data_IF_063263268678
#
_entry.id   IF_063263268678
#
_cell.length_a   1.000
_cell.length_b   1.000
_cell.length_c   1.000
_cell.angle_alpha   90.00
_cell.angle_beta   90.00
_cell.angle_gamma   90.00
#
_symmetry.space_group_name_H-M   'P 1'
#
loop_
_entity.id
_entity.type
_entity.pdbx_description
1 polymer ?
#
# COMPACT_ATOMS: atom_id res chain seq x y z
N UNK A 1 -13.92 13.61 8.67
CA UNK A 1 -12.93 13.03 10.26
C UNK A 1 -12.50 14.06 11.11
N UNK A 2 -12.69 13.53 12.44
CA UNK A 2 -12.48 14.30 13.67
C UNK A 2 -11.22 13.69 14.02
N UNK A 3 -10.26 14.42 14.70
CA UNK A 3 -9.27 14.22 15.19
C UNK A 3 -9.06 12.94 16.33
N UNK A 4 -10.28 12.97 16.90
CA UNK A 4 -10.81 11.51 17.91
C UNK A 4 -10.73 10.06 16.88
N UNK A 5 -11.44 10.02 15.80
CA UNK A 5 -11.76 9.05 14.99
C UNK A 5 -10.06 8.90 14.41
N UNK A 6 -9.46 9.56 14.08
CA UNK A 6 -8.22 9.19 13.34
C UNK A 6 -7.49 8.41 14.30
N UNK A 7 -7.24 9.44 15.61
CA UNK A 7 -6.25 8.91 16.75
C UNK A 7 -7.05 7.19 17.14
N UNK A 8 -7.90 7.16 17.59
CA UNK A 8 -8.15 5.59 17.94
C UNK A 8 -8.08 4.70 16.78
N UNK A 9 -8.32 4.78 15.35
CA UNK A 9 -7.69 4.09 14.25
C UNK A 9 -6.17 3.76 14.16
N UNK A 10 -5.64 4.87 14.54
CA UNK A 10 -4.11 4.73 14.32
C UNK A 10 -3.85 3.68 15.47
N UNK A 11 -4.76 4.16 16.95
CA UNK A 11 -4.56 2.96 18.02
C UNK A 11 -4.69 1.90 17.78
N UNK A 12 -5.76 1.45 17.17
CA UNK A 12 -6.21 0.26 17.23
C UNK A 12 -5.01 -0.39 16.07
N UNK A 13 -4.49 0.17 15.27
CA UNK A 13 -3.26 -0.70 14.57
C UNK A 13 -2.20 -0.76 15.33
N UNK A 14 -1.84 0.05 16.24
CA UNK A 14 -0.82 0.22 17.32
C UNK A 14 -0.92 -1.66 18.59
N UNK A 15 -1.96 -1.44 18.51
CA UNK A 15 -2.46 -2.72 19.63
C UNK A 15 -2.44 -3.92 18.40
N UNK A 16 -2.72 -3.98 17.26
CA UNK A 16 -2.31 -5.04 16.83
C UNK A 16 -0.81 -5.22 16.24
N UNK A 17 -0.11 -4.19 16.26
CA UNK A 17 1.32 -4.50 16.49
C UNK A 17 2.20 -5.16 17.49
N UNK A 18 1.33 -5.12 18.60
CA UNK A 18 1.97 -5.61 20.08
C UNK A 18 1.59 -7.34 19.99
N UNK A 19 1.13 -8.03 19.61
CA UNK A 19 1.46 -9.67 19.62
C UNK A 19 2.12 -9.82 18.83
N UNK A 20 2.42 -9.21 17.47
CA UNK A 20 3.89 -9.98 16.66
C UNK A 20 4.98 -9.36 17.57
N UNK A 21 5.17 -8.24 17.79
CA UNK A 21 6.27 -7.25 18.52
C UNK A 21 6.85 -8.34 20.00
N UNK A 22 5.71 -8.84 21.25
CA UNK A 22 5.99 -9.53 22.32
C UNK A 22 6.44 -11.28 21.57
N UNK A 23 5.62 -11.85 20.91
CA UNK A 23 5.99 -12.94 20.28
C UNK A 23 7.25 -13.24 19.38
N UNK A 24 7.67 -12.59 19.04
CA UNK A 24 9.36 -12.59 18.19
C UNK A 24 10.25 -12.07 19.43
N UNK A 25 9.90 -11.03 20.20
CA UNK A 25 10.94 -10.87 21.50
C UNK A 25 11.19 -11.50 22.38
N UNK A 26 9.94 -12.41 22.63
CA UNK A 26 10.43 -13.77 23.70
C UNK A 26 10.96 -15.02 22.96
N UNK A 27 10.98 -14.79 21.52
CA UNK A 27 11.45 -16.18 20.82
C UNK A 27 10.60 -16.90 20.73
N UNK A 28 9.41 -16.61 20.76
CA UNK A 28 8.44 -17.67 20.63
C UNK A 28 7.94 -17.89 19.41
N UNK A 29 8.57 -17.90 18.61
CA UNK A 29 8.24 -17.85 16.74
C UNK A 29 9.42 -17.79 16.05
N UNK A 30 9.89 -18.87 15.17
CA UNK A 30 11.20 -18.32 14.46
C UNK A 30 11.23 -17.41 13.84
N UNK A 31 12.63 -16.94 13.22
CA UNK A 31 12.96 -15.60 12.37
C UNK A 31 12.48 -15.57 11.39
N UNK A 32 12.01 -16.39 10.26
CA UNK A 32 11.61 -17.12 9.02
C UNK A 32 10.46 -16.98 9.18
N UNK A 33 9.48 -16.61 10.15
CA UNK A 33 7.65 -16.44 10.14
C UNK A 33 7.72 -14.73 9.77
N UNK A 34 8.09 -13.94 9.39
CA UNK A 34 7.89 -12.80 9.06
C UNK A 34 8.06 -12.83 8.04
N UNK A 35 8.68 -13.59 6.81
CA UNK A 35 8.87 -13.99 5.63
C UNK A 35 7.80 -14.68 5.19
N UNK A 36 7.44 -15.93 5.95
CA UNK A 36 6.40 -16.72 5.24
C UNK A 36 4.93 -16.08 5.29
N UNK A 37 5.05 -15.17 6.28
CA UNK A 37 3.63 -14.03 7.10
C UNK A 37 3.67 -12.96 5.67
N UNK A 38 4.21 -12.63 5.61
CA UNK A 38 4.67 -11.31 4.38
C UNK A 38 4.00 -11.98 2.95
N UNK A 39 4.40 -13.47 2.35
CA UNK A 39 3.96 -13.86 1.23
C UNK A 39 2.60 -14.83 1.27
N UNK A 40 1.81 -14.65 2.51
CA UNK A 40 0.64 -15.07 2.86
C UNK A 40 0.07 -13.62 2.43
N UNK A 41 0.33 -12.70 3.17
CA UNK A 41 -0.64 -11.92 3.09
C UNK A 41 -0.31 -10.97 1.07
N UNK A 42 0.59 -10.72 1.11
CA UNK A 42 1.11 -10.59 -0.68
C UNK A 42 0.14 -11.03 -1.69
N UNK A 43 0.44 -12.88 -1.40
CA UNK A 43 -0.03 -13.27 -2.58
C UNK A 43 -1.42 -13.70 -2.24
N UNK A 44 -1.81 -14.27 -1.51
CA UNK A 44 -3.34 -14.27 -0.72
C UNK A 44 -4.55 -12.81 -0.64
N UNK A 45 -3.68 -12.24 -0.03
CA UNK A 45 -4.51 -12.21 1.82
C UNK A 45 -4.88 -10.28 0.51
N UNK A 46 -3.96 -9.77 0.24
CA UNK A 46 -4.18 -8.16 -0.73
C UNK A 46 -4.71 -8.49 -1.73
N UNK A 47 -4.80 -9.23 -2.48
CA UNK A 47 -5.58 -9.62 -3.46
C UNK A 47 -7.02 -9.90 -3.62
N UNK A 48 -7.33 -10.58 -2.25
CA UNK A 48 -8.84 -11.26 -2.22
C UNK A 48 -9.13 -9.62 -1.37
N UNK A 49 -8.86 -8.47 -0.61
CA UNK A 49 -9.03 -7.50 -0.19
C UNK A 49 -8.89 -6.56 -1.05
N UNK A 50 -8.43 -6.23 -2.04
CA UNK A 50 -7.97 -5.36 -3.42
C UNK A 50 -10.17 -6.04 -4.25
N UNK A 51 -9.62 -7.50 -4.41
CA UNK A 51 -11.17 -7.71 -5.64
C UNK A 51 -12.16 -7.61 -4.37
N UNK A 52 -12.04 -7.83 -3.76
CA UNK A 52 -13.55 -7.58 -2.72
C UNK A 52 -14.12 -6.28 -2.60
N UNK A 53 -12.71 -5.25 -2.35
CA UNK A 53 -13.32 -3.59 -2.38
C UNK A 53 -14.19 -3.14 -3.77
N UNK A 54 -13.73 -3.88 -4.60
CA UNK A 54 -14.87 -3.59 -5.94
C UNK A 54 -16.25 -4.49 -5.85
N UNK A 55 -16.32 -5.54 -5.41
CA UNK A 55 -17.27 -6.38 -5.25
C UNK A 55 -18.34 -5.22 -4.03
N UNK A 56 -18.02 -4.97 -2.85
CA UNK A 56 -18.77 -3.87 -2.30
C UNK A 56 -19.06 -3.01 -2.33
N UNK A 57 -18.26 -2.37 -3.53
CA UNK A 57 -18.49 -0.80 -3.71
C UNK A 57 -19.85 -0.86 -5.01
N UNK A 58 -20.62 -0.27 -4.91
CA UNK A 58 -21.71 0.46 -5.77
C UNK A 58 -21.00 0.93 -6.78
N UNK A 59 -21.02 0.29 -8.50
CA UNK A 59 -20.85 1.15 -9.42
C UNK A 59 -21.10 2.81 -9.44
N UNK A 60 -19.98 3.78 -9.96
CA UNK A 60 -20.38 4.97 -10.09
C UNK A 60 -19.67 5.61 -11.20
N UNK A 61 -19.85 6.43 -11.82
CA UNK A 61 -19.24 6.63 -13.04
C UNK A 61 -17.87 8.10 -12.18
N UNK A 62 -18.60 8.81 -11.28
CA UNK A 62 -17.82 9.03 -10.26
C UNK A 62 -16.65 8.19 -9.69
N UNK A 63 -17.00 7.39 -9.15
CA UNK A 63 -15.49 6.54 -8.96
C UNK A 63 -14.84 5.72 -9.59
N UNK A 64 -15.11 5.65 -10.83
CA UNK A 64 -13.94 5.13 -12.46
C UNK A 64 -13.19 6.96 -12.61
N UNK A 65 -13.61 7.80 -12.46
CA UNK A 65 -13.23 9.29 -13.27
C UNK A 65 -12.25 9.14 -11.89
N UNK A 66 -12.84 9.46 -10.68
CA UNK A 66 -11.58 9.62 -9.20
C UNK A 66 -10.50 8.11 -9.36
N UNK A 67 -10.54 7.11 -10.13
CA UNK A 67 -9.68 6.06 -10.06
C UNK A 67 -8.54 6.76 -11.23
N UNK A 68 -8.83 7.53 -12.00
CA UNK A 68 -8.26 7.64 -12.85
C UNK A 68 -7.40 8.92 -12.62
N UNK A 69 -8.28 9.83 -11.33
CA UNK A 69 -7.47 10.84 -11.18
C UNK A 69 -6.57 10.69 -9.82
N UNK A 70 -6.71 9.65 -9.10
CA UNK A 70 -5.81 8.70 -8.21
C UNK A 70 -4.54 8.28 -9.11
N UNK A 71 -4.86 7.82 -10.03
CA UNK A 71 -3.62 7.08 -10.67
C UNK A 71 -2.51 8.17 -11.46
N UNK A 72 -3.27 9.58 -12.13
CA UNK A 72 -2.25 10.59 -12.34
C UNK A 72 -1.72 11.55 -11.37
N UNK A 73 -2.45 11.43 -10.00
CA UNK A 73 -1.83 12.35 -9.15
C UNK A 73 -0.80 11.04 -8.20
N UNK A 74 -0.98 9.82 -8.06
CA UNK A 74 0.19 9.13 -7.67
C UNK A 74 1.23 8.95 -8.55
N UNK A 75 1.09 9.03 -9.57
CA UNK A 75 2.01 8.63 -10.43
C UNK A 75 3.09 10.42 -11.41
N UNK A 76 2.04 11.77 -10.46
CA UNK A 76 2.57 12.99 -11.10
C UNK A 76 3.72 12.83 -9.54
N UNK A 77 2.92 12.49 -8.44
CA UNK A 77 3.73 12.93 -7.45
C UNK A 77 5.40 11.91 -7.26
N UNK A 78 5.03 11.15 -7.18
CA UNK A 78 6.02 9.81 -7.11
C UNK A 78 7.34 9.86 -8.26
N UNK A 79 6.54 11.01 -9.68
CA UNK A 79 7.63 11.64 -10.58
C UNK A 79 8.67 12.26 -10.33
N UNK A 80 7.61 13.63 -9.65
CA UNK A 80 7.88 14.97 -9.17
C UNK A 80 8.77 14.41 -7.96
N UNK A 81 8.77 13.65 -7.14
CA UNK A 81 10.01 13.11 -5.91
C UNK A 81 11.08 12.42 -6.61
N UNK A 82 10.65 11.66 -7.42
CA UNK A 82 12.03 11.10 -8.20
C UNK A 82 12.54 11.92 -8.62
N UNK A 83 12.44 13.32 -9.73
CA UNK A 83 13.08 14.10 -10.25
C UNK A 83 13.81 15.13 -8.92
N UNK A 84 13.02 15.03 -7.95
CA UNK A 84 13.70 16.53 -6.48
C UNK A 84 14.62 15.57 -6.39
N UNK A 85 14.47 14.20 -5.88
CA UNK A 85 15.29 13.22 -5.32
C UNK A 85 16.97 13.04 -6.00
N UNK A 86 16.54 12.94 -7.40
CA UNK A 86 17.49 12.79 -8.52
C UNK A 86 18.42 14.16 -8.46
N UNK A 87 17.53 15.44 -8.41
CA UNK A 87 18.34 16.47 -8.37
C UNK A 87 19.36 16.55 -7.33
N UNK A 88 18.68 16.10 -6.15
CA UNK A 88 19.66 16.70 -4.86
C UNK A 88 21.01 15.87 -4.97
N UNK A 89 20.92 13.78 -4.94
CA UNK A 89 21.37 13.14 -5.34
C UNK A 89 22.50 12.72 -6.41
N UNK A 90 22.05 13.72 -7.17
CA UNK A 90 22.91 13.65 -8.98
C UNK A 90 24.48 13.10 -8.43
N UNK A 91 25.42 13.91 -7.32
CA UNK A 91 26.66 13.71 -7.33
C UNK A 91 26.65 12.37 -6.30
N UNK A 92 26.17 12.01 -5.90
CA UNK A 92 26.09 10.86 -4.47
C UNK A 92 25.89 9.81 -5.16
N UNK A 93 26.49 8.37 -5.75
CA UNK A 93 26.74 7.39 -5.96
C UNK A 93 26.81 6.07 -5.24
N UNK A 94 27.42 6.35 -3.79
CA UNK A 94 27.49 5.15 -3.15
C UNK A 94 25.92 4.81 -2.62
N UNK A 95 26.16 3.34 -2.20
CA UNK A 95 25.14 2.59 -2.43
C UNK A 95 23.95 2.80 -1.08
N UNK A 96 25.14 3.58 0.10
CA UNK A 96 23.90 4.22 1.23
C UNK A 96 23.11 5.36 0.75
N UNK A 97 23.61 6.19 -0.36
CA UNK A 97 22.80 7.59 -1.14
C UNK A 97 21.45 6.56 -1.62
N UNK A 98 21.77 5.78 -2.46
CA UNK A 98 20.92 4.72 -3.48
C UNK A 98 19.84 4.22 -2.77
N UNK A 99 20.14 3.90 -1.58
CA UNK A 99 18.96 3.22 -0.53
C UNK A 99 17.76 4.46 0.05
N UNK A 100 18.60 6.04 0.91
CA UNK A 100 18.05 7.23 0.96
C UNK A 100 17.12 7.45 -0.50
N UNK A 101 17.26 7.44 -1.74
CA UNK A 101 16.91 7.57 -2.73
C UNK A 101 15.34 7.00 -2.86
N UNK A 102 15.74 5.90 -2.50
CA UNK A 102 14.69 4.59 -3.08
C UNK A 102 13.49 4.81 -1.98
N UNK A 103 14.25 4.98 -0.52
CA UNK A 103 13.49 5.55 0.75
C UNK A 103 12.35 6.54 0.60
N UNK A 104 13.00 7.39 0.25
CA UNK A 104 12.97 8.49 -0.14
C UNK A 104 11.62 8.71 -0.78
N UNK A 105 11.59 8.18 -2.14
CA UNK A 105 10.53 8.10 -2.93
C UNK A 105 9.44 6.87 -2.83
N UNK A 106 9.84 5.83 -2.23
CA UNK A 106 8.81 4.48 -2.26
C UNK A 106 8.27 4.37 -0.69
N UNK A 107 6.94 4.71 -0.50
CA UNK A 107 6.37 4.35 0.89
C UNK A 107 5.75 2.85 0.94
N UNK A 108 5.53 2.53 2.04
CA UNK A 108 4.41 1.54 1.94
C UNK A 108 3.06 1.55 1.80
N UNK A 109 2.64 1.78 0.84
CA UNK A 109 1.59 1.78 0.59
C UNK A 109 0.50 0.79 0.49
N UNK A 110 1.21 -0.90 0.22
CA UNK A 110 0.42 -1.83 0.47
C UNK A 110 0.61 -2.46 1.61
N UNK A 111 1.97 -3.20 2.25
CA UNK A 111 1.51 -3.29 3.73
C UNK A 111 0.66 -2.92 4.89
N UNK A 112 1.48 -1.12 4.52
CA UNK A 112 0.74 -0.54 5.80
C UNK A 112 -0.48 0.68 5.43
N UNK A 113 -0.47 1.33 4.22
CA UNK A 113 -1.15 2.06 2.97
C UNK A 113 -2.48 1.31 3.72
N UNK A 114 -2.39 0.35 2.57
CA UNK A 114 -3.82 -0.61 2.42
C UNK A 114 -4.73 -1.07 4.03
N UNK A 115 -4.16 -1.64 5.12
CA UNK A 115 -4.49 -1.21 6.10
C UNK A 115 -5.21 -0.45 6.58
N UNK A 116 -4.33 1.03 6.51
CA UNK A 116 -4.62 2.03 7.44
C UNK A 116 -5.62 2.84 6.64
N UNK A 117 -5.95 2.70 5.49
CA UNK A 117 -7.29 3.01 5.31
C UNK A 117 -8.40 2.41 5.72
N UNK A 118 -8.58 0.86 5.16
CA UNK A 118 -9.07 -0.01 5.85
C UNK A 118 -9.80 0.37 7.41
N UNK A 119 -8.52 0.96 8.43
CA UNK A 119 -8.96 1.03 9.59
C UNK A 119 -9.62 2.64 9.76
N UNK A 120 -9.47 3.51 8.69
CA UNK A 120 -9.96 4.90 9.12
C UNK A 120 -11.23 4.76 8.38
N UNK A 121 -11.92 4.02 7.52
CA UNK A 121 -12.45 3.93 6.25
C UNK A 121 -13.64 2.96 6.37
N UNK A 122 -13.81 2.70 7.15
CA UNK A 122 -14.56 0.88 7.51
C UNK A 122 -15.82 0.79 6.92
N UNK A 123 -16.69 1.80 6.76
CA UNK A 123 -17.90 2.12 5.89
C UNK A 123 -17.31 2.54 4.37
N UNK A 124 -16.07 2.77 4.19
CA UNK A 124 -16.46 3.22 2.67
C UNK A 124 -15.18 2.19 1.91
N UNK A 125 -15.77 1.50 0.93
CA UNK A 125 -14.85 0.03 0.14
C UNK A 125 -14.09 0.63 -0.84
N UNK A 126 -14.99 1.76 -1.12
CA UNK A 126 -13.68 2.48 -2.15
C UNK A 126 -12.26 3.30 -1.69
N UNK A 127 -12.21 3.59 -0.72
CA UNK A 127 -11.14 4.13 -0.75
C UNK A 127 -9.87 2.56 -0.65
N UNK A 128 -10.07 1.71 -0.55
CA UNK A 128 -9.36 0.53 -0.85
C UNK A 128 -9.01 0.61 -2.02
N UNK A 129 -10.22 0.69 -2.91
CA UNK A 129 -10.30 0.66 -4.61
C UNK A 129 -9.23 1.66 -4.94
N UNK A 130 -9.11 3.34 -4.54
CA UNK A 130 -7.98 4.41 -4.30
C UNK A 130 -6.89 3.80 -4.14
N UNK A 131 -6.95 2.75 -2.53
CA UNK A 131 -5.73 2.63 -2.40
C UNK A 131 -4.79 1.60 -3.05
N UNK A 132 -5.64 0.68 -3.97
CA UNK A 132 -4.99 -0.43 -4.99
C UNK A 132 -5.03 -0.03 -5.95
N UNK A 133 -5.11 1.00 -6.59
CA UNK A 133 -4.68 1.89 -7.85
C UNK A 133 -3.09 2.94 -7.32
N UNK A 134 -2.86 3.79 -6.43
CA UNK A 134 -2.29 3.80 -5.72
C UNK A 134 -0.76 2.84 -5.56
N UNK A 135 -1.25 1.09 -5.04
CA UNK A 135 -0.24 0.72 -5.11
C UNK A 135 0.62 -0.31 -6.38
N UNK A 136 -1.31 0.13 -7.94
CA UNK A 136 -0.62 -0.41 -8.97
C UNK A 136 0.77 0.85 -9.63
N UNK A 137 0.46 1.57 -9.49
CA UNK A 137 1.53 2.97 -9.90
C UNK A 137 2.70 2.66 -8.99
N UNK A 138 2.61 2.37 -7.96
CA UNK A 138 3.94 2.29 -7.11
C UNK A 138 4.77 1.53 -7.38
N UNK A 139 3.55 -0.36 -7.52
CA UNK A 139 4.50 -1.11 -8.05
C UNK A 139 5.15 -0.83 -9.26
N UNK A 140 4.52 -0.43 -10.06
CA UNK A 140 5.09 0.10 -12.49
C UNK A 140 6.57 0.54 -11.55
N UNK A 141 6.54 1.65 -10.42
CA UNK A 141 7.45 2.53 -10.81
C UNK A 141 8.75 2.20 -9.78
N UNK A 142 8.49 1.25 -8.96
CA UNK A 142 9.53 0.47 -8.06
C UNK A 142 9.71 -0.28 -8.57
N UNK A 143 9.24 -1.21 -9.63
CA UNK A 143 10.00 -2.29 -10.33
C UNK A 143 10.86 -2.11 -12.12
N UNK A 144 10.52 -0.71 -12.08
CA UNK A 144 11.26 0.33 -13.51
C UNK A 144 11.69 1.11 -12.80
N UNK A 145 11.49 2.47 -12.36
CA UNK A 145 12.42 3.47 -11.83
C UNK A 145 13.14 3.06 -10.58
N UNK A 146 12.66 2.77 -9.33
CA UNK A 146 12.60 2.45 -8.17
C UNK A 146 14.47 1.26 -7.96
N UNK A 147 13.75 0.31 -8.89
CA UNK A 147 14.85 -0.88 -9.12
C UNK A 147 16.24 -0.30 -9.45
N UNK A 148 16.36 0.50 -10.13
CA UNK A 148 17.41 1.41 -10.98
C UNK A 148 17.94 2.39 -10.17
N UNK A 149 16.91 2.73 -9.28
CA UNK A 149 17.82 4.03 -8.53
C UNK A 149 18.73 2.78 -7.43
N UNK A 150 17.87 2.12 -7.01
CA UNK A 150 18.98 1.21 -5.93
C UNK A 150 19.88 0.16 -6.40
N UNK A 151 19.89 -0.45 -7.86
CA UNK A 151 20.81 -1.12 -8.25
C UNK A 151 21.48 0.17 -9.05
N UNK A 152 21.38 1.23 -9.05
CA UNK A 152 22.48 2.24 -9.94
C UNK A 152 22.45 1.75 -11.61
N UNK A 153 21.60 0.48 -12.17
CA UNK A 153 21.98 -0.28 -13.20
C UNK A 153 20.61 -0.62 -14.03
N UNK A 154 20.06 0.15 -15.38
CA UNK A 154 18.75 -0.17 -15.90
C UNK A 154 18.88 -1.75 -16.35
N UNK A 155 19.72 -2.72 -16.02
CA UNK A 155 19.17 -4.17 -16.85
C UNK A 155 18.38 -4.56 -15.64
N UNK A 156 18.66 -4.23 -14.02
CA UNK A 156 17.43 -4.83 -13.44
C UNK A 156 16.35 -4.90 -13.70
N UNK A 157 15.60 -3.13 -14.26
CA UNK A 157 14.28 -3.34 -14.65
C UNK A 157 13.60 -4.45 -14.88
N UNK A 158 12.33 -4.79 -14.62
CA UNK A 158 11.14 -5.73 -14.73
C UNK A 158 10.03 -5.39 -14.69
N UNK A 159 9.45 -4.72 -16.20
CA UNK A 159 8.17 -4.06 -16.50
C UNK A 159 7.50 -5.58 -16.24
N UNK A 160 7.60 -6.76 -16.58
CA UNK A 160 6.97 -8.34 -15.96
C UNK A 160 6.30 -8.27 -14.50
N UNK A 161 7.10 -8.02 -13.75
CA UNK A 161 7.57 -7.96 -12.28
C UNK A 161 6.34 -6.66 -11.51
N UNK A 162 6.63 -5.29 -12.18
CA UNK A 162 5.19 -4.22 -12.01
C UNK A 162 4.06 -4.99 -12.48
N UNK A 163 3.92 -5.17 -13.49
CA UNK A 163 2.55 -5.72 -13.82
C UNK A 163 1.49 -7.18 -13.40
N UNK A 164 2.17 -7.95 -13.63
CA UNK A 164 2.15 -9.41 -12.92
C UNK A 164 2.50 -9.60 -10.97
N UNK A 165 2.63 -8.26 -10.64
CA UNK A 165 2.50 -8.61 -9.17
C UNK A 165 0.98 -8.75 -8.56
N UNK A 166 0.54 -9.98 -7.70
CA UNK A 166 -0.92 -10.23 -7.31
C UNK A 166 -1.33 -9.24 -6.62
N UNK A 167 -1.79 -8.16 -6.21
CA UNK A 167 -2.23 -7.02 -6.02
C UNK A 167 -2.61 -6.04 -7.56
N UNK A 168 -1.88 -6.43 -8.21
CA UNK A 168 -2.10 -5.66 -9.84
C UNK A 168 -2.69 -6.08 -10.35
N UNK A 169 -2.82 -7.65 -10.28
CA UNK A 169 -2.78 -9.18 -11.08
C UNK A 169 -4.41 -8.37 -10.57
N UNK A 170 -5.08 -8.78 -9.34
CA UNK A 170 -6.52 -8.19 -8.35
C UNK A 170 -7.31 -6.85 -9.20
N UNK A 171 -6.56 -6.35 -9.25
CA UNK A 171 -6.57 -4.99 -10.07
C UNK A 171 -7.42 -4.75 -11.50
N UNK A 172 -6.65 -5.68 -12.03
CA UNK A 172 -6.56 -6.06 -13.62
C UNK A 172 -7.55 -7.05 -13.72
N UNK A 173 -8.31 -7.54 -12.84
CA UNK A 173 -9.33 -8.71 -12.97
C UNK A 173 -10.63 -7.84 -12.78
N UNK A 174 -10.40 -7.09 -11.81
CA UNK A 174 -11.82 -6.35 -10.84
C UNK A 174 -11.90 -4.98 -11.63
N UNK A 175 -11.23 -4.67 -12.19
CA UNK A 175 -11.51 -3.28 -12.97
C UNK A 175 -12.20 -3.64 -14.33
N UNK A 176 -11.90 -4.27 -15.01
CA UNK A 176 -12.63 -5.05 -16.01
C UNK A 176 -14.38 -5.31 -16.06
N UNK A 177 -13.92 -6.22 -14.73
CA UNK A 177 -15.52 -7.08 -13.95
C UNK A 177 -16.68 -5.24 -13.80
N UNK A 178 -16.08 -4.42 -12.71
CA UNK A 178 -16.59 -3.36 -12.34
C UNK A 178 -17.29 -2.40 -13.21
N UNK A 179 -16.02 -2.20 -13.91
CA UNK A 179 -16.77 -1.40 -15.24
C UNK A 179 -17.55 -1.92 -16.30
N UNK A 180 -17.31 -3.12 -16.52
CA UNK A 180 -18.47 -3.41 -17.25
C UNK A 180 -19.70 -3.90 -17.46
N UNK A 181 -19.86 -5.18 -15.66
CA UNK A 181 -21.38 -5.58 -15.25
C UNK A 181 -22.18 -4.26 -14.30
N UNK A 182 -20.96 -3.39 -13.84
CA UNK A 182 -21.36 -2.48 -12.88
C UNK A 182 -22.30 -2.80 -11.85
N UNK A 183 -22.24 -4.30 -11.49
CA UNK A 183 -23.13 -4.40 -10.21
C UNK A 183 -22.42 -5.55 -9.83
N UNK A 184 -22.56 -5.69 -8.24
CA UNK A 184 -21.49 -7.16 -7.61
C UNK A 184 -21.57 -8.80 -8.62
N UNK A 185 -20.67 -9.06 -8.57
CA UNK A 185 -20.94 -10.94 -8.64
C UNK A 185 -22.00 -11.44 -8.56
N UNK A 186 -22.62 -11.55 -7.21
CA UNK A 186 -23.33 -11.99 -6.57
C UNK A 186 -24.94 -11.49 -7.26
N UNK A 187 -24.89 -10.76 -7.41
CA UNK A 187 -26.39 -9.68 -8.48
C UNK A 187 -26.54 -9.92 -9.63
N UNK A 188 -25.79 -10.88 -10.55
CA UNK A 188 -25.41 -11.11 -11.40
C UNK A 188 -26.69 -12.82 -11.67
N UNK A 189 -26.75 -13.66 -10.81
CA UNK A 189 -27.87 -14.74 -10.19
C UNK A 189 -29.33 -14.04 -9.89
N UNK A 190 -30.25 -15.05 -10.05
CA UNK A 190 -31.13 -14.57 -9.63
C UNK A 190 -31.62 -15.36 -8.29
N UNK A 191 -32.14 -14.58 -7.29
CA UNK A 191 -32.57 -14.82 -6.00
C UNK A 191 -32.67 -15.66 -5.58
N UNK A 192 -32.50 -16.79 -4.79
CA UNK A 192 -32.48 -17.83 -4.35
C UNK A 192 -31.98 -18.92 -4.97
N UNK A 193 -31.29 -18.84 -6.38
CA UNK A 193 -30.74 -19.53 -7.06
C UNK A 193 -29.31 -20.54 -6.63
N UNK A 194 -29.15 -21.72 -6.76
CA UNK A 194 -27.52 -22.32 -6.31
C UNK A 194 -26.37 -21.50 -6.65
N UNK A 195 -26.65 -20.96 -7.67
CA UNK A 195 -25.78 -20.19 -8.56
C UNK A 195 -25.12 -19.03 -7.73
N UNK A 196 -26.66 -17.75 -7.10
CA UNK A 196 -26.32 -16.93 -6.11
C UNK A 196 -25.66 -17.49 -5.01
N UNK A 197 -26.10 -18.61 -4.40
CA UNK A 197 -25.85 -18.95 -3.10
C UNK A 197 -24.25 -19.62 -3.05
N UNK A 198 -23.98 -20.10 -4.03
CA UNK A 198 -22.65 -20.64 -4.20
C UNK A 198 -21.25 -19.18 -4.49
N UNK A 199 -21.91 -18.29 -5.42
CA UNK A 199 -20.95 -17.36 -5.37
C UNK A 199 -21.19 -16.85 -4.36
N UNK A 200 -22.30 -16.00 -3.04
CA UNK A 200 -22.01 -15.39 -2.28
C UNK A 200 -20.89 -16.18 -1.29
N UNK A 201 -20.68 -17.72 -1.09
CA UNK A 201 -20.61 -18.60 -0.33
C UNK A 201 -18.73 -18.32 -0.47
N UNK A 202 -18.44 -18.01 -1.82
CA UNK A 202 -17.21 -18.20 -2.44
C UNK A 202 -16.47 -16.44 -1.77
N UNK A 203 -17.71 -15.36 -2.43
CA UNK A 203 -17.12 -13.90 -1.91
C UNK A 203 -16.97 -13.71 -0.57
N UNK A 204 -17.54 -14.39 0.25
CA UNK A 204 -17.75 -14.48 1.60
C UNK A 204 -16.48 -15.01 2.39
N UNK A 205 -15.75 -16.23 1.81
CA UNK A 205 -14.33 -16.63 1.49
C UNK A 205 -13.32 -15.69 1.42
N UNK A 206 -13.33 -15.15 0.22
CA UNK A 206 -12.64 -13.65 -0.03
C UNK A 206 -12.32 -13.01 0.96
N UNK A 207 -13.71 -12.44 1.27
CA UNK A 207 -14.10 -11.46 2.45
C UNK A 207 -13.28 -11.95 3.61
N UNK A 208 -12.96 -12.63 3.91
CA UNK A 208 -12.90 -13.47 4.88
C UNK A 208 -11.02 -13.39 5.36
N UNK A 209 -10.49 -13.88 3.54
CA UNK A 209 -9.28 -13.35 3.80
C UNK A 209 -8.27 -12.20 3.00
N UNK A 210 -9.18 -10.96 2.64
CA UNK A 210 -9.07 -10.02 2.51
C UNK A 210 -9.59 -8.59 4.02
N UNK A 211 -10.17 -9.53 5.03
CA UNK A 211 -10.45 -8.94 6.55
C UNK A 211 -9.15 -9.42 6.75
N UNK A 212 -8.09 -10.50 7.15
CA UNK A 212 -6.48 -10.50 7.39
C UNK A 212 -5.79 -9.73 7.33
N UNK A 213 -5.92 -9.28 6.03
CA UNK A 213 -4.26 -8.06 5.71
C UNK A 213 -4.22 -7.16 6.89
N UNK A 214 -5.16 -6.82 7.32
CA UNK A 214 -4.93 -5.49 8.69
C UNK A 214 -4.17 -6.10 10.02
N UNK A 215 -4.70 -7.36 10.44
CA UNK A 215 -4.58 -7.81 11.76
C UNK A 215 -2.53 -8.33 10.89
N UNK A 216 -3.11 -9.05 10.14
CA UNK A 216 -1.81 -9.49 9.67
C UNK A 216 -0.66 -8.79 9.66
N UNK A 217 -0.73 -7.90 8.73
CA UNK A 217 0.30 -6.56 8.53
C UNK A 217 0.62 -6.32 9.48
N UNK A 218 -0.03 -5.61 10.30
CA UNK A 218 0.46 -5.43 12.03
C UNK A 218 1.28 -6.16 12.75
N UNK A 219 0.77 -7.36 13.30
CA UNK A 219 1.34 -8.53 13.74
C UNK A 219 3.28 -8.52 13.12
N UNK A 220 3.02 -9.02 11.01
CA UNK A 220 4.31 -8.63 11.04
C UNK A 220 5.22 -7.42 11.13
N UNK A 221 4.89 -6.37 11.06
CA UNK A 221 5.65 -5.09 11.20
C UNK A 221 5.82 -5.05 12.60
N UNK A 222 5.27 -6.18 13.31
CA UNK A 222 5.30 -5.96 15.07
C UNK A 222 6.84 -6.88 15.38
N UNK A 223 6.60 -7.78 14.67
CA UNK A 223 8.08 -8.94 14.58
C UNK A 223 8.78 -8.25 13.51
N UNK A 224 8.65 -7.65 12.67
CA UNK A 224 10.07 -6.57 12.12
C UNK A 224 10.52 -5.76 12.59
N UNK A 225 9.80 -5.27 13.90
CA UNK A 225 10.24 -4.01 14.80
C UNK A 225 11.00 -4.59 16.04
N UNK A 226 10.55 -5.76 16.06
CA UNK A 226 11.53 -6.74 17.39
C UNK A 226 12.65 -6.94 16.77
N UNK A 227 13.05 -6.94 15.55
CA UNK A 227 14.51 -7.58 14.97
C UNK A 227 15.39 -6.56 14.94
N UNK A 228 15.22 -4.93 15.33
CA UNK A 228 15.56 -3.31 14.98
C UNK A 228 16.33 -3.15 16.54
N UNK A 229 17.24 -3.23 15.92
CA UNK A 229 18.15 -2.59 17.04
C UNK A 229 18.33 -0.92 17.41
N UNK A 230 17.50 -0.46 18.58
CA UNK A 230 16.95 1.16 18.54
C UNK A 230 18.57 1.68 18.45
N UNK A 231 19.72 1.54 19.08
CA UNK A 231 21.02 2.28 18.59
C UNK A 231 21.50 2.66 17.12
N UNK A 232 20.79 0.96 16.24
CA UNK A 232 21.30 1.11 14.54
C UNK A 232 20.56 2.88 14.14
N UNK A 233 18.83 2.77 14.48
CA UNK A 233 18.06 3.96 14.14
C UNK A 233 18.73 5.23 14.24
N UNK A 234 19.15 5.20 15.90
CA UNK A 234 19.75 6.78 16.11
C UNK A 234 20.92 6.98 15.69
N UNK A 235 21.53 6.07 15.16
CA UNK A 235 23.17 5.98 14.51
C UNK A 235 23.42 6.44 12.95
N UNK A 236 22.85 6.39 12.39
CA UNK A 236 22.93 6.79 11.12
C UNK A 236 22.06 7.80 10.27
N UNK A 237 22.59 9.01 9.86
CA UNK A 237 22.44 10.19 9.12
C UNK A 237 21.47 9.54 7.84
N UNK A 238 22.02 9.20 7.12
CA UNK A 238 21.02 8.55 6.00
C UNK A 238 19.56 8.16 6.24
N UNK A 239 19.51 7.69 7.44
CA UNK A 239 18.26 7.11 7.80
C UNK A 239 17.26 8.72 8.83
N UNK A 240 18.34 9.54 9.00
CA UNK A 240 17.34 10.63 9.31
C UNK A 240 16.81 11.42 8.06
N UNK A 241 17.61 11.81 7.12
CA UNK A 241 17.49 12.32 5.84
C UNK A 241 16.78 11.36 4.45
N UNK A 242 16.65 9.81 4.91
CA UNK A 242 15.46 9.29 4.24
C UNK A 242 13.63 9.70 5.11
N UNK A 243 13.97 9.36 6.35
CA UNK A 243 13.01 10.18 7.26
C UNK A 243 12.34 11.56 6.87
N UNK A 244 13.27 12.36 6.86
CA UNK A 244 12.84 13.77 5.98
C UNK A 244 12.04 13.96 4.96
N UNK A 245 12.51 13.12 4.01
CA UNK A 245 12.03 12.75 2.72
C UNK A 245 10.86 12.63 2.64
N UNK A 246 10.50 11.37 3.59
CA UNK A 246 9.41 10.71 3.31
C UNK A 246 8.46 11.10 4.19
N UNK A 247 8.56 11.44 5.29
CA UNK A 247 7.45 11.53 6.16
C UNK A 247 7.36 13.40 6.25
N UNK A 248 8.01 14.26 5.99
CA UNK A 248 8.09 15.48 5.92
C UNK A 248 7.56 16.07 4.27
N UNK A 249 8.67 15.72 3.63
CA UNK A 249 8.76 16.64 1.84
C UNK A 249 7.34 15.70 1.10
N UNK A 250 7.58 14.39 1.17
CA UNK A 250 6.14 13.89 0.81
C UNK A 250 5.07 14.33 1.08
N UNK A 251 4.41 14.34 1.88
CA UNK A 251 3.50 14.76 2.70
C UNK A 251 3.05 16.00 2.08
N UNK A 252 3.81 17.23 2.18
CA UNK A 252 3.71 18.26 1.90
C UNK A 252 3.80 18.48 0.52
N UNK A 253 4.21 17.54 -0.57
CA UNK A 253 4.34 17.67 -1.88
C UNK A 253 3.11 17.10 -2.16
N UNK A 254 2.07 16.29 -1.54
CA UNK A 254 0.63 15.92 -1.62
C UNK A 254 -0.21 16.66 -1.57
N UNK A 255 -0.06 17.38 -0.46
CA UNK A 255 -0.84 18.47 -0.29
C UNK A 255 -0.68 20.08 -0.83
N UNK A 256 0.40 20.16 -1.35
CA UNK A 256 0.15 20.79 -2.37
C UNK A 256 -0.12 21.12 -3.87
N UNK A 257 -0.40 19.25 -3.97
CA UNK A 257 -0.35 18.89 -5.44
C UNK A 257 -2.48 18.35 -4.78
N UNK A 258 -2.69 18.57 -3.78
CA UNK A 258 -4.14 18.16 -4.04
C UNK A 258 -4.88 19.52 -3.32
N UNK A 259 -4.64 20.54 -3.28
CA UNK A 259 -4.86 22.14 -2.61
C UNK A 259 -5.55 22.53 -4.01
N UNK A 260 -5.10 22.14 -5.33
CA UNK A 260 -6.09 22.70 -6.53
C UNK A 260 -6.75 22.35 -7.50
N UNK A 261 -7.10 21.41 -6.89
CA UNK A 261 -7.95 20.07 -7.31
C UNK A 261 -9.20 19.99 -6.80
N UNK A 262 -9.51 20.56 -5.86
CA UNK A 262 -11.01 20.42 -4.92
C UNK A 262 -11.64 18.94 -5.19
N UNK A 263 -10.71 17.96 -5.01
CA UNK A 263 -11.00 16.53 -4.87
C UNK A 263 -12.28 16.32 -3.82
N UNK A 264 -13.44 15.40 -3.70
CA UNK A 264 -14.07 14.81 -2.91
C UNK A 264 -13.32 14.40 -1.66
N UNK A 265 -13.22 14.85 -0.38
CA UNK A 265 -12.55 14.64 1.01
C UNK A 265 -12.35 12.88 0.95
N UNK A 266 -12.85 12.26 0.26
CA UNK A 266 -12.43 10.90 0.39
C UNK A 266 -11.27 10.47 -0.42
N UNK A 267 -11.45 10.96 -1.36
CA UNK A 267 -9.74 10.77 -2.54
C UNK A 267 -8.78 11.33 -2.22
N UNK A 268 -9.02 12.54 -1.54
CA UNK A 268 -7.71 13.57 -0.73
C UNK A 268 -7.36 12.50 0.38
N UNK A 269 -8.05 11.70 1.21
CA UNK A 269 -7.57 11.46 2.54
C UNK A 269 -6.91 9.92 1.68
N UNK A 270 -7.75 9.12 1.06
CA UNK A 270 -6.87 8.25 0.21
C UNK A 270 -5.72 8.44 -0.57
N UNK A 271 -5.18 9.64 -1.43
CA UNK A 271 -4.29 10.14 -1.71
C UNK A 271 -3.00 10.06 -0.98
N UNK A 272 -3.49 11.58 -0.07
CA UNK A 272 -2.54 11.70 1.15
C UNK A 272 -1.94 10.74 1.80
N UNK A 273 -3.34 9.72 2.57
CA UNK A 273 -2.44 8.54 3.35
C UNK A 273 -1.97 7.42 2.85
N UNK A 274 -2.05 7.60 1.66
CA UNK A 274 -1.76 6.26 0.81
C UNK A 274 -0.16 6.65 0.33
N UNK A 275 -0.29 7.95 -0.16
CA UNK A 275 1.41 8.23 -0.82
C UNK A 275 2.05 8.84 0.18
N UNK A 276 1.53 9.47 1.26
CA UNK A 276 2.59 9.14 3.09
C UNK A 276 2.63 8.20 3.83
N UNK A 277 2.87 7.18 3.41
CA UNK A 277 2.91 6.27 4.20
C UNK A 277 4.54 5.71 4.42
N UNK A 278 5.04 5.65 5.74
CA UNK A 278 6.54 4.89 5.56
C UNK A 278 7.48 4.61 4.81
N UNK A 279 8.52 4.45 4.61
CA UNK A 279 9.35 3.76 3.91
C UNK A 279 9.00 2.33 3.42
N UNK A 280 8.93 1.68 2.35
CA UNK A 280 8.79 0.29 1.98
C UNK A 280 10.27 -0.44 2.85
N UNK A 281 9.80 -1.54 3.86
CA UNK A 281 10.52 -2.43 3.39
C UNK A 281 11.57 -2.93 2.87
N UNK A 282 10.76 -3.38 1.60
CA UNK A 282 11.76 -3.68 0.79
C UNK A 282 13.06 -3.22 0.23
N UNK A 283 13.30 -1.85 0.50
CA UNK A 283 14.50 -1.21 1.12
C UNK A 283 16.01 -2.44 1.36
N UNK A 284 14.92 -3.05 2.05
CA UNK A 284 16.15 -3.82 3.33
C UNK A 284 16.43 -5.37 2.27
N UNK A 285 15.39 -5.54 1.34
CA UNK A 285 15.48 -6.64 0.22
C UNK A 285 16.63 -6.83 -0.69
N UNK A 286 16.79 -5.39 -1.09
CA UNK A 286 18.08 -5.01 -1.93
C UNK A 286 19.24 -4.57 -1.45
N UNK A 287 19.51 -4.33 -0.40
CA UNK A 287 20.87 -3.90 0.29
C UNK A 287 21.37 -5.03 0.89
#
# INVERSE_FOLDING_TARGET
>A
MNFFSVFTSVFTLVVLIVPGYLLARFRMIPESLAKGLSTLLLYVCQPMLTFMSFQKTAYSSEIAVNMLIVAGVALAAHLVMIAVVFLIFRRKTDARYRVVQFSAVFGNCGFMGLPFLQALFPDAPETLIYGAVIVAVFNFLKWTVGVALLTGEKKHMKITRALFNPTSVALFISLPLFLLLKRPLAELFEAGTYAQAFTDKLLFSFDLLGNTVTPLAMIVLGIRLSEMKLKEIFASAPVYLAAAFKLILMPLLVILMLLPLSLEPLVASALFFGLSMPTATSAVLFS
#
